data_IF_297589427710
#
_entry.id   IF_297589427710
#
_cell.length_a   1.000
_cell.length_b   1.000
_cell.length_c   1.000
_cell.angle_alpha   90.00
_cell.angle_beta   90.00
_cell.angle_gamma   90.00
#
_symmetry.space_group_name_H-M   'P 1'
#
loop_
_entity.id
_entity.type
_entity.pdbx_description
1 polymer ?
#
# COMPACT_ATOMS: atom_id res chain seq x y z
N UNK A 1 12.90 -21.09 -0.61
CA UNK A 1 13.61 -19.54 -1.10
C UNK A 1 14.46 -19.25 -0.18
N UNK A 2 15.50 -18.55 -0.41
CA UNK A 2 16.56 -17.93 0.17
C UNK A 2 15.75 -16.61 1.05
N UNK A 3 15.83 -15.87 2.08
CA UNK A 3 15.96 -14.65 2.55
C UNK A 3 16.37 -13.73 1.87
N UNK A 4 15.84 -13.06 1.63
CA UNK A 4 16.36 -11.51 0.96
C UNK A 4 16.31 -10.38 1.50
N UNK A 5 17.04 -9.24 1.24
CA UNK A 5 16.82 -7.99 1.57
C UNK A 5 15.94 -7.00 0.19
N UNK A 6 14.74 -6.98 0.40
CA UNK A 6 14.03 -5.71 -0.76
C UNK A 6 14.38 -4.30 -0.26
N UNK A 7 14.83 -3.60 -1.83
CA UNK A 7 15.08 -2.50 -1.46
C UNK A 7 14.04 -1.37 -1.86
N UNK A 8 14.04 -0.32 -0.95
CA UNK A 8 13.06 0.62 -1.11
C UNK A 8 14.03 1.71 -0.88
N UNK A 9 13.47 3.14 -1.64
CA UNK A 9 13.44 4.41 -1.11
C UNK A 9 12.76 5.47 -1.05
N UNK A 10 13.15 6.03 0.61
CA UNK A 10 12.55 7.05 0.99
C UNK A 10 12.42 8.40 0.15
N UNK A 11 11.33 9.01 0.05
CA UNK A 11 11.64 10.24 -0.84
C UNK A 11 10.82 11.07 -0.47
N UNK A 12 10.98 12.11 0.32
CA UNK A 12 10.56 13.65 0.66
C UNK A 12 9.78 14.39 -0.09
N UNK A 13 8.93 15.25 0.27
CA UNK A 13 8.98 16.39 -0.62
C UNK A 13 9.28 17.38 -0.83
N UNK A 14 9.60 17.79 -2.40
CA UNK A 14 10.52 19.47 -2.83
C UNK A 14 10.61 20.05 -1.43
N UNK A 15 9.06 20.75 -0.88
CA UNK A 15 9.13 21.90 0.03
C UNK A 15 10.16 21.26 1.27
N UNK A 16 10.33 20.13 1.55
CA UNK A 16 11.25 19.79 2.47
C UNK A 16 12.57 19.90 2.19
N UNK A 17 12.78 19.43 1.03
CA UNK A 17 14.26 19.65 0.57
C UNK A 17 14.34 21.20 0.20
N UNK A 18 13.85 21.91 -0.79
CA UNK A 18 13.80 23.05 -0.60
C UNK A 18 14.59 23.94 0.65
N UNK A 19 13.68 23.29 2.01
CA UNK A 19 14.02 24.15 3.24
C UNK A 19 15.50 23.55 3.30
N UNK A 20 16.01 22.84 3.48
CA UNK A 20 17.45 22.17 3.58
C UNK A 20 18.20 22.27 2.50
N UNK A 21 18.28 22.67 1.70
CA UNK A 21 19.14 23.52 0.09
C UNK A 21 20.64 23.25 0.57
N UNK A 22 20.98 23.80 1.54
CA UNK A 22 22.41 23.47 2.10
C UNK A 22 23.19 22.40 2.45
N UNK A 23 24.35 22.23 1.69
CA UNK A 23 24.89 21.17 1.67
C UNK A 23 24.67 20.41 3.57
N UNK A 24 25.39 21.53 4.41
CA UNK A 24 25.11 21.02 5.74
C UNK A 24 23.68 20.86 6.37
N UNK A 25 22.91 21.16 5.67
CA UNK A 25 20.95 21.32 6.29
C UNK A 25 20.76 19.44 5.75
N UNK A 26 20.69 19.93 4.36
CA UNK A 26 20.59 18.19 3.55
C UNK A 26 21.05 17.26 4.42
N UNK A 27 22.67 16.94 4.89
CA UNK A 27 23.22 15.94 5.75
C UNK A 27 22.36 15.91 7.12
N UNK A 28 22.66 16.89 7.55
CA UNK A 28 20.93 16.97 8.77
C UNK A 28 19.80 16.65 8.32
N UNK A 29 18.82 17.17 7.63
CA UNK A 29 18.15 16.06 7.21
C UNK A 29 18.14 14.36 7.01
N UNK A 30 18.65 13.92 6.58
CA UNK A 30 19.25 12.81 5.82
C UNK A 30 19.95 11.90 7.10
N UNK A 31 20.70 12.46 7.92
CA UNK A 31 21.52 11.56 8.75
C UNK A 31 20.79 11.80 10.74
N UNK A 32 20.25 12.50 10.55
CA UNK A 32 19.47 13.18 11.67
C UNK A 32 17.73 13.21 11.90
N UNK A 33 17.36 13.70 11.23
CA UNK A 33 15.88 14.11 11.26
C UNK A 33 15.35 13.60 10.78
N UNK A 34 15.26 12.71 9.69
CA UNK A 34 14.78 11.29 9.45
C UNK A 34 14.97 10.38 10.39
N UNK A 35 15.70 9.77 11.11
CA UNK A 35 16.29 9.31 11.60
C UNK A 35 15.35 9.50 12.91
N UNK A 36 15.28 10.50 13.33
CA UNK A 36 14.85 10.76 14.76
C UNK A 36 12.96 11.14 14.52
N UNK A 37 12.75 11.12 13.08
CA UNK A 37 10.91 10.79 12.66
C UNK A 37 11.03 9.73 12.77
N UNK A 38 11.76 8.92 12.12
CA UNK A 38 11.72 7.11 12.38
C UNK A 38 11.71 6.88 13.78
N UNK A 39 12.66 7.33 14.57
CA UNK A 39 12.42 6.88 16.07
C UNK A 39 11.21 7.35 17.02
N UNK A 40 10.46 8.13 16.30
CA UNK A 40 9.49 9.03 16.99
C UNK A 40 8.43 8.33 16.58
N UNK A 41 8.09 7.40 15.50
CA UNK A 41 7.05 6.77 14.99
C UNK A 41 6.92 5.86 15.03
N UNK A 42 7.98 5.03 15.03
CA UNK A 42 7.95 3.60 14.69
C UNK A 42 9.04 2.79 16.26
N UNK A 43 10.27 3.38 16.14
CA UNK A 43 11.18 3.59 17.08
C UNK A 43 12.23 2.62 15.76
N UNK A 44 13.45 2.81 16.37
CA UNK A 44 14.74 2.74 15.52
C UNK A 44 15.75 2.00 16.44
N UNK A 45 16.27 1.09 16.31
CA UNK A 45 17.65 0.71 17.08
C UNK A 45 18.82 1.41 16.32
N UNK A 46 20.15 1.85 16.70
CA UNK A 46 21.31 1.86 15.41
C UNK A 46 21.73 -0.02 15.75
N UNK A 47 22.26 0.02 14.78
CA UNK A 47 23.11 -0.86 14.56
C UNK A 47 24.58 -1.31 14.75
N UNK A 48 25.60 -1.78 15.53
CA UNK A 48 26.95 -1.82 15.72
C UNK A 48 27.35 -3.07 14.42
N UNK A 49 28.82 -2.90 14.37
CA UNK A 49 29.29 -3.90 13.28
C UNK A 49 29.19 -3.63 11.87
N UNK A 50 28.16 -2.28 11.39
CA UNK A 50 28.01 -1.56 10.13
C UNK A 50 29.38 -0.94 9.58
N UNK A 51 29.64 -1.00 8.69
CA UNK A 51 30.52 0.12 7.79
C UNK A 51 29.88 1.42 7.69
N UNK A 52 28.29 1.26 7.66
CA UNK A 52 27.78 2.65 7.43
C UNK A 52 26.70 3.00 8.77
N UNK A 53 26.31 3.68 8.93
CA UNK A 53 25.45 3.50 9.73
C UNK A 53 23.81 2.91 9.43
N UNK A 54 23.26 2.41 10.00
CA UNK A 54 22.22 1.14 10.01
C UNK A 54 21.58 1.48 11.18
N UNK A 55 19.96 1.67 10.85
CA UNK A 55 18.86 1.45 11.92
C UNK A 55 18.30 0.45 11.96
N UNK A 56 17.86 -0.62 12.80
CA UNK A 56 16.87 -1.42 12.51
C UNK A 56 15.37 -0.64 12.99
N UNK A 57 14.64 -1.34 12.24
CA UNK A 57 13.36 -0.59 12.18
C UNK A 57 12.75 -1.43 13.36
N UNK A 58 12.12 -1.06 14.75
CA UNK A 58 11.50 -1.41 15.82
C UNK A 58 10.27 -1.21 16.09
N UNK A 59 9.18 -1.43 14.89
CA UNK A 59 7.48 -1.11 15.23
C UNK A 59 7.07 -1.91 16.55
N UNK A 60 6.49 -0.90 17.71
CA UNK A 60 5.93 -1.25 18.12
C UNK A 60 4.97 -2.27 17.81
N UNK A 61 4.14 -3.36 18.34
CA UNK A 61 3.32 -4.47 17.93
C UNK A 61 1.97 -3.53 18.12
N UNK A 62 0.96 -4.00 17.09
CA UNK A 62 0.37 -3.12 17.33
C UNK A 62 -0.51 -4.63 17.69
N UNK A 63 -1.63 -3.94 18.88
CA UNK A 63 -1.56 -4.58 20.41
C UNK A 63 -2.99 -6.16 18.93
N UNK A 64 -2.44 -6.81 18.99
CA UNK A 64 -3.14 -8.14 18.66
C UNK A 64 -4.39 -8.11 19.24
N UNK A 65 -4.83 -8.17 20.50
CA UNK A 65 -6.02 -8.17 20.87
C UNK A 65 -6.99 -6.97 20.80
N UNK A 66 -6.65 -5.70 20.40
CA UNK A 66 -7.26 -4.68 19.71
C UNK A 66 -7.91 -4.97 18.53
N UNK A 67 -7.26 -5.84 17.55
CA UNK A 67 -7.30 -5.92 16.11
C UNK A 67 -8.68 -7.41 16.20
N UNK A 68 -8.23 -8.22 17.30
CA UNK A 68 -8.86 -9.37 17.05
C UNK A 68 -10.43 -8.72 17.55
N UNK A 69 -10.10 -8.24 19.23
CA UNK A 69 -11.50 -7.36 19.61
C UNK A 69 -12.37 -6.70 18.32
N UNK A 70 -11.69 -5.83 17.79
CA UNK A 70 -12.46 -5.21 16.89
C UNK A 70 -12.53 -5.97 16.08
N UNK A 71 -12.68 -7.02 15.51
CA UNK A 71 -12.66 -7.95 14.20
C UNK A 71 -14.08 -9.56 15.11
N UNK A 72 -13.93 -9.62 16.13
CA UNK A 72 -14.89 -10.18 16.72
C UNK A 72 -16.08 -9.40 17.02
N UNK A 73 -15.76 -8.32 17.58
CA UNK A 73 -17.13 -7.65 17.96
C UNK A 73 -17.75 -6.78 16.63
N UNK A 74 -17.14 -6.96 15.62
CA UNK A 74 -18.32 -6.88 13.80
C UNK A 74 -18.16 -7.88 13.76
N UNK A 75 -18.10 -9.24 13.52
CA UNK A 75 -18.53 -10.30 13.26
C UNK A 75 -19.42 -10.85 13.89
N UNK A 76 -19.53 -11.06 15.73
CA UNK A 76 -20.90 -11.35 16.22
C UNK A 76 -22.06 -10.32 15.71
N UNK A 77 -21.85 -8.96 15.29
CA UNK A 77 -22.76 -7.95 14.82
C UNK A 77 -23.39 -8.43 13.74
N UNK A 78 -22.67 -8.60 12.61
CA UNK A 78 -23.01 -9.24 11.20
C UNK A 78 -23.53 -10.08 11.09
N UNK A 79 -23.20 -11.06 12.46
CA UNK A 79 -23.83 -12.50 12.32
C UNK A 79 -24.90 -12.48 12.74
N UNK A 80 -25.71 -11.47 13.93
CA UNK A 80 -26.71 -11.14 14.41
C UNK A 80 -27.66 -10.52 13.06
N UNK A 81 -26.99 -9.40 12.49
CA UNK A 81 -27.38 -8.60 10.86
C UNK A 81 -28.08 -10.25 10.30
N UNK A 82 -26.96 -11.22 9.82
CA UNK A 82 -27.98 -11.98 8.74
C UNK A 82 -28.62 -13.09 9.56
N UNK A 83 -28.79 -13.20 10.21
CA UNK A 83 -30.41 -13.79 11.34
C UNK A 83 -31.36 -13.26 11.21
N UNK A 84 -31.58 -11.89 11.61
CA UNK A 84 -32.32 -11.16 11.30
C UNK A 84 -32.95 -10.89 9.43
N UNK A 85 -32.07 -10.65 8.48
CA UNK A 85 -32.43 -10.98 7.39
C UNK A 85 -32.86 -12.50 6.82
N UNK A 86 -32.15 -13.55 7.10
CA UNK A 86 -33.11 -14.60 7.17
C UNK A 86 -34.34 -14.84 7.34
N UNK A 87 -34.76 -13.86 8.67
CA UNK A 87 -36.41 -13.97 9.21
C UNK A 87 -37.28 -13.16 8.30
N UNK A 88 -36.66 -12.08 7.33
CA UNK A 88 -37.64 -11.40 6.39
C UNK A 88 -37.35 -12.01 5.55
N UNK A 89 -36.54 -12.68 4.48
CA UNK A 89 -36.77 -13.88 3.47
C UNK A 89 -37.19 -14.74 3.88
N UNK A 90 -37.77 -15.55 4.87
CA UNK A 90 -38.75 -16.33 5.56
C UNK A 90 -40.28 -15.88 4.99
N UNK A 91 -40.19 -14.56 5.45
CA UNK A 91 -41.50 -14.23 5.66
C UNK A 91 -42.30 -13.30 4.09
N UNK A 92 -41.05 -12.65 3.58
CA UNK A 92 -41.19 -12.96 1.78
C UNK A 92 -41.41 -14.17 1.14
N UNK A 93 -40.84 -14.86 1.71
CA UNK A 93 -41.49 -16.22 0.85
C UNK A 93 -42.62 -16.60 0.94
N UNK A 94 -43.02 -16.80 2.26
CA UNK A 94 -44.83 -16.97 2.94
C UNK A 94 -45.99 -15.88 2.52
N UNK A 95 -45.18 -14.86 2.58
CA UNK A 95 -46.29 -13.27 2.19
C UNK A 95 -46.33 -12.48 1.43
N UNK A 96 -45.33 -12.70 0.33
CA UNK A 96 -44.71 -11.99 -0.80
C UNK A 96 -44.32 -10.14 -0.37
N UNK A 97 -44.45 -9.91 0.93
CA UNK A 97 -44.31 -8.77 1.45
C UNK A 97 -43.00 -8.37 2.28
N UNK A 98 -42.81 -7.14 2.07
CA UNK A 98 -41.25 -7.09 2.78
C UNK A 98 -41.59 -5.92 3.81
N UNK A 99 -41.07 -6.71 4.80
CA UNK A 99 -40.88 -5.61 6.42
C UNK A 99 -39.70 -6.15 7.29
N UNK A 100 -38.95 -5.07 6.91
CA UNK A 100 -37.92 -4.39 8.05
C UNK A 100 -37.87 -3.92 9.44
N UNK A 101 -37.88 -4.66 9.69
CA UNK A 101 -37.78 -4.66 11.22
C UNK A 101 -37.12 -2.96 12.27
N UNK A 102 -37.39 -2.26 12.84
CA UNK A 102 -36.89 -1.07 13.35
C UNK A 102 -35.43 -1.85 14.08
N UNK A 103 -35.66 -2.95 14.52
CA UNK A 103 -34.42 -3.45 15.40
C UNK A 103 -33.04 -3.88 13.86
N UNK A 104 -34.03 -4.53 13.02
CA UNK A 104 -32.95 -4.74 12.08
C UNK A 104 -32.25 -3.34 11.05
N UNK A 105 -33.02 -2.14 10.85
CA UNK A 105 -32.28 -0.93 10.19
C UNK A 105 -31.45 -0.32 11.61
N UNK A 106 -31.89 -0.57 12.90
CA UNK A 106 -30.74 0.25 13.78
C UNK A 106 -29.49 -1.02 13.70
N UNK A 107 -29.61 -2.46 13.61
CA UNK A 107 -28.56 -2.91 13.86
C UNK A 107 -27.80 -2.69 12.44
N UNK A 108 -28.34 -2.89 11.22
CA UNK A 108 -27.52 -2.48 9.62
C UNK A 108 -27.06 -1.39 10.41
N UNK A 109 -27.26 -0.11 10.31
CA UNK A 109 -26.59 1.27 10.20
C UNK A 109 -25.29 0.92 11.32
N UNK A 110 -25.41 0.15 12.81
CA UNK A 110 -24.52 -0.03 13.67
C UNK A 110 -23.51 -0.83 12.78
N UNK A 111 -23.85 -2.33 12.24
CA UNK A 111 -22.45 -2.74 11.80
C UNK A 111 -21.66 -1.95 10.25
N UNK A 112 -22.58 -1.18 9.53
CA UNK A 112 -21.98 -0.04 8.46
C UNK A 112 -21.15 0.39 9.48
N UNK A 113 -21.14 1.52 10.48
CA UNK A 113 -20.59 2.12 11.35
C UNK A 113 -19.17 1.33 11.61
N UNK A 114 -19.26 0.36 12.74
CA UNK A 114 -18.35 -0.64 13.10
C UNK A 114 -17.11 -1.01 11.83
N UNK A 115 -18.16 -1.49 10.71
CA UNK A 115 -16.84 -1.60 9.36
C UNK A 115 -16.35 -0.39 8.82
N UNK A 116 -16.67 0.61 8.53
CA UNK A 116 -15.85 1.29 8.04
C UNK A 116 -15.17 2.17 9.20
N UNK A 117 -15.44 1.89 10.58
CA UNK A 117 -14.10 2.16 11.29
C UNK A 117 -13.28 1.17 11.55
N UNK A 118 -13.41 -0.16 11.12
CA UNK A 118 -12.54 -1.27 10.93
C UNK A 118 -11.53 -1.00 9.55
N UNK A 119 -12.21 -0.58 8.15
CA UNK A 119 -11.61 -0.13 7.49
C UNK A 119 -10.76 0.80 7.60
N UNK A 120 -10.91 1.73 8.51
CA UNK A 120 -10.15 3.33 8.69
C UNK A 120 -8.57 2.98 9.39
N UNK A 121 -9.42 2.34 10.35
CA UNK A 121 -7.51 1.91 11.31
C UNK A 121 -7.02 0.83 10.64
N UNK A 122 -7.41 -0.25 9.74
CA UNK A 122 -7.27 -1.39 8.86
C UNK A 122 -7.65 -1.47 7.45
N UNK A 123 -6.81 -0.16 6.96
CA UNK A 123 -7.46 -0.30 4.98
C UNK A 123 -6.87 -1.06 4.42
N UNK A 124 -5.64 -1.89 4.95
CA UNK A 124 -4.97 -3.21 3.93
C UNK A 124 -6.71 -4.03 3.68
N UNK A 125 -7.55 -4.25 4.59
CA UNK A 125 -8.90 -5.10 4.69
C UNK A 125 -9.81 -4.25 3.34
N UNK A 126 -9.55 -3.20 2.73
CA UNK A 126 -10.54 -3.14 1.21
C UNK A 126 -10.04 -3.13 0.50
N UNK A 127 -8.43 -3.82 0.50
CA UNK A 127 -8.36 -5.16 -0.70
C UNK A 127 -9.03 -6.16 -1.12
N UNK A 128 -9.91 -6.29 0.42
CA UNK A 128 -10.83 -7.93 0.31
C UNK A 128 -12.18 -8.17 -0.62
N UNK A 129 -12.68 -6.12 -1.29
CA UNK A 129 -13.42 -5.44 -2.09
C UNK A 129 -12.88 -6.31 -3.40
N UNK A 130 -12.11 -6.01 -4.03
CA UNK A 130 -11.22 -6.16 -5.19
C UNK A 130 -10.84 -7.70 -5.45
N UNK A 131 -10.67 -8.47 -4.53
CA UNK A 131 -10.30 -9.73 -4.56
C UNK A 131 -11.07 -10.93 -4.45
N UNK A 132 -12.20 -10.58 -3.60
CA UNK A 132 -12.94 -11.66 -3.26
C UNK A 132 -14.74 -10.92 -4.08
N UNK A 133 -15.22 -12.06 -5.16
CA UNK A 133 -16.32 -11.49 -5.72
C UNK A 133 -17.56 -11.63 -4.55
N UNK A 134 -18.78 -11.13 -5.23
CA UNK A 134 -19.99 -10.91 -4.49
C UNK A 134 -20.18 -12.66 -4.68
N UNK A 135 -20.38 -13.00 -6.11
CA UNK A 135 -20.59 -14.70 -6.24
C UNK A 135 -19.98 -15.51 -5.32
N UNK A 136 -18.73 -15.30 -5.38
CA UNK A 136 -18.29 -16.23 -4.12
C UNK A 136 -18.52 -16.42 -2.61
N UNK A 137 -18.59 -15.00 -2.29
CA UNK A 137 -19.39 -15.16 -0.95
C UNK A 137 -20.76 -15.71 -0.84
N UNK A 138 -21.65 -15.54 -1.88
CA UNK A 138 -23.18 -15.39 -2.23
C UNK A 138 -23.35 -17.26 -2.09
N UNK A 139 -21.84 -18.31 -2.95
CA UNK A 139 -21.62 -19.34 -2.90
C UNK A 139 -21.02 -20.01 -1.30
N UNK A 140 -19.79 -19.65 -0.97
CA UNK A 140 -19.48 -20.41 0.25
C UNK A 140 -20.84 -19.77 1.29
N UNK A 141 -21.23 -18.87 2.04
CA UNK A 141 -21.95 -19.02 3.02
C UNK A 141 -23.43 -19.19 2.82
N UNK A 142 -23.84 -19.63 1.32
CA UNK A 142 -25.20 -20.47 1.03
C UNK A 142 -26.03 -18.98 1.23
N UNK A 143 -26.06 -17.77 0.93
CA UNK A 143 -26.90 -16.99 0.75
C UNK A 143 -27.66 -16.86 0.30
N UNK A 144 -29.06 -17.13 0.39
CA UNK A 144 -30.13 -16.41 -0.66
C UNK A 144 -30.44 -15.61 -0.71
N UNK A 145 -30.43 -15.24 -1.86
CA UNK A 145 -30.56 -13.33 -2.10
C UNK A 145 -32.22 -13.58 -3.11
N UNK A 146 -33.18 -12.53 -2.33
CA UNK A 146 -33.74 -11.94 -3.05
C UNK A 146 -33.77 -10.51 -4.13
N UNK A 147 -33.88 -10.53 -5.44
CA UNK A 147 -33.68 -9.08 -5.79
C UNK A 147 -34.45 -8.26 -5.24
N UNK A 148 -35.32 -8.45 -4.68
CA UNK A 148 -36.34 -7.51 -4.03
C UNK A 148 -35.61 -6.93 -2.71
N UNK A 149 -34.90 -7.94 -2.21
CA UNK A 149 -34.52 -7.44 -0.89
C UNK A 149 -33.42 -6.74 -0.54
N UNK A 150 -33.05 -5.94 -0.99
CA UNK A 150 -31.90 -5.00 -0.79
C UNK A 150 -30.79 -4.91 0.37
N UNK A 151 -32.00 -4.82 1.41
CA UNK A 151 -31.47 -3.54 2.14
C UNK A 151 -30.46 -4.79 3.01
N UNK A 152 -29.13 -4.52 3.74
CA UNK A 152 -28.56 -5.14 4.46
C UNK A 152 -27.29 -6.11 3.81
N UNK A 153 -28.13 -6.33 2.51
CA UNK A 153 -27.26 -7.20 1.54
C UNK A 153 -26.16 -6.71 1.43
N UNK A 154 -25.86 -5.58 0.79
CA UNK A 154 -24.23 -4.37 0.58
C UNK A 154 -23.63 -4.76 1.79
N UNK A 155 -23.66 -4.68 3.14
CA UNK A 155 -22.94 -4.93 4.30
C UNK A 155 -22.73 -6.04 4.23
N UNK A 156 -23.73 -7.49 4.69
CA UNK A 156 -23.18 -8.33 4.62
C UNK A 156 -22.33 -8.91 3.77
N UNK A 157 -22.46 -9.03 2.54
CA UNK A 157 -21.40 -9.40 1.68
C UNK A 157 -19.83 -8.80 1.79
N UNK A 158 -20.02 -7.48 2.35
CA UNK A 158 -18.72 -6.76 2.12
C UNK A 158 -17.70 -7.05 3.59
N UNK A 159 -18.71 -7.75 4.69
CA UNK A 159 -17.96 -8.29 5.29
C UNK A 159 -17.77 -9.52 5.67
N UNK A 160 -18.55 -10.48 5.11
CA UNK A 160 -18.00 -11.58 4.25
C UNK A 160 -16.77 -11.54 3.75
N UNK A 161 -16.29 -10.76 2.92
CA UNK A 161 -14.98 -10.37 2.10
C UNK A 161 -14.07 -10.19 3.06
N UNK A 162 -14.39 -9.29 4.21
CA UNK A 162 -13.29 -8.82 4.83
C UNK A 162 -13.12 -10.30 5.86
N UNK A 163 -13.95 -11.03 6.21
CA UNK A 163 -13.60 -12.59 7.37
C UNK A 163 -12.39 -13.05 6.27
N UNK A 164 -13.44 -13.54 5.30
CA UNK A 164 -12.47 -14.54 4.31
C UNK A 164 -10.74 -13.89 4.01
N UNK A 165 -10.80 -12.53 3.83
CA UNK A 165 -9.53 -11.98 3.62
C UNK A 165 -8.79 -12.32 4.96
N UNK A 166 -8.99 -11.72 5.81
CA UNK A 166 -8.58 -11.63 7.21
C UNK A 166 -8.28 -13.20 7.68
N UNK A 167 -8.91 -14.39 7.38
CA UNK A 167 -8.77 -15.60 7.91
C UNK A 167 -7.14 -15.81 7.05
N UNK A 168 -7.22 -15.28 5.36
CA UNK A 168 -5.97 -15.97 4.68
C UNK A 168 -4.78 -14.95 5.23
N UNK A 169 -5.31 -13.65 5.86
CA UNK A 169 -4.03 -12.74 6.03
C UNK A 169 -4.02 -12.35 7.54
N UNK A 170 -3.99 -12.78 8.70
CA UNK A 170 -4.55 -12.18 9.56
C UNK A 170 -2.75 -11.75 10.56
N UNK A 171 -1.91 -12.50 10.24
CA UNK A 171 -0.93 -12.35 10.44
C UNK A 171 -0.49 -11.11 9.89
N UNK A 172 -0.07 -11.08 8.77
CA UNK A 172 0.02 -8.98 8.23
C UNK A 172 -1.00 -8.50 8.64
N UNK A 173 -2.47 -8.66 8.90
CA UNK A 173 -3.24 -7.70 9.46
C UNK A 173 -2.97 -6.98 10.59
N UNK A 174 -2.39 -8.07 11.37
CA UNK A 174 -2.40 -7.86 12.74
C UNK A 174 -1.17 -7.23 13.11
N UNK A 175 -0.01 -7.44 12.87
CA UNK A 175 1.24 -7.10 12.81
C UNK A 175 1.61 -6.18 11.13
N UNK A 176 0.95 -5.50 10.84
CA UNK A 176 1.74 -4.57 9.46
C UNK A 176 3.19 -4.36 9.35
N UNK A 177 4.05 -4.17 10.16
CA UNK A 177 5.27 -4.58 10.44
C UNK A 177 5.99 -5.64 10.88
N UNK A 178 5.46 -6.72 11.11
CA UNK A 178 6.12 -8.00 11.19
C UNK A 178 7.14 -8.80 10.42
N UNK A 179 8.09 -7.47 9.56
CA UNK A 179 9.09 -8.18 8.84
C UNK A 179 10.69 -7.24 9.59
N UNK A 180 11.65 -7.88 9.42
CA UNK A 180 12.45 -7.22 10.23
C UNK A 180 12.98 -6.27 8.83
N UNK A 181 13.04 -4.99 8.99
CA UNK A 181 13.41 -4.01 8.29
C UNK A 181 14.60 -3.32 9.02
N UNK A 182 15.47 -2.62 7.62
CA UNK A 182 16.40 -1.55 8.12
C UNK A 182 16.70 -0.01 7.57
N UNK A 183 16.88 1.08 8.05
CA UNK A 183 17.19 1.79 7.37
C UNK A 183 18.86 2.52 7.35
N UNK A 184 18.59 2.47 6.37
CA UNK A 184 20.08 3.52 5.98
C UNK A 184 20.18 4.81 5.31
N UNK A 185 20.57 5.71 6.45
CA UNK A 185 20.54 7.17 6.02
C UNK A 185 21.66 7.42 4.87
N UNK A 186 22.84 6.90 4.53
CA UNK A 186 23.10 7.59 3.31
C UNK A 186 22.58 7.71 2.14
N UNK A 187 21.91 6.49 1.74
CA UNK A 187 20.75 6.36 0.65
C UNK A 187 19.65 6.46 0.74
N UNK A 188 19.23 6.75 1.51
CA UNK A 188 17.65 6.55 2.00
C UNK A 188 17.36 4.91 2.01
N UNK A 189 17.88 4.25 1.66
CA UNK A 189 17.15 2.83 1.24
C UNK A 189 16.54 2.38 2.85
N UNK A 190 15.36 1.66 3.00
CA UNK A 190 15.04 0.51 4.09
C UNK A 190 15.10 -0.59 2.75
N UNK A 191 15.57 -1.54 4.05
CA UNK A 191 15.99 -2.61 3.59
C UNK A 191 15.09 -3.86 4.24
N UNK A 192 14.26 -4.91 3.37
CA UNK A 192 13.19 -5.44 4.11
C UNK A 192 13.51 -7.07 3.72
N UNK A 193 13.64 -7.44 4.91
CA UNK A 193 14.12 -8.99 4.70
C UNK A 193 12.61 -9.46 4.50
N UNK A 194 12.81 -10.31 3.56
CA UNK A 194 11.18 -11.24 3.17
C UNK A 194 11.51 -12.25 2.17
N UNK A 195 10.91 -13.20 1.92
CA UNK A 195 10.88 -14.65 1.15
C UNK A 195 10.16 -14.24 0.15
N UNK A 196 8.98 -13.27 -0.19
CA UNK A 196 8.04 -12.72 -0.97
C UNK A 196 8.02 -11.52 -1.11
N UNK A 197 8.03 -10.57 -2.36
CA UNK A 197 8.39 -9.61 -2.59
C UNK A 197 6.90 -8.68 -2.63
N UNK A 198 5.66 -9.55 -2.29
CA UNK A 198 4.28 -8.99 -2.01
C UNK A 198 4.26 -8.68 -0.46
N UNK A 199 4.93 -9.75 0.53
CA UNK A 199 4.90 -9.35 2.11
C UNK A 199 6.01 -8.08 2.19
N UNK A 200 6.85 -8.02 1.28
CA UNK A 200 7.42 -6.44 1.36
C UNK A 200 7.16 -5.47 0.90
N UNK A 201 6.52 -5.04 -0.08
CA UNK A 201 5.47 -4.20 -0.19
C UNK A 201 4.77 -3.59 0.28
N UNK A 202 4.03 -4.96 0.71
CA UNK A 202 2.98 -4.66 1.74
C UNK A 202 3.44 -4.11 3.34
N UNK A 203 4.47 -4.99 4.07
CA UNK A 203 5.56 -4.11 4.99
C UNK A 203 5.60 -2.09 4.51
N UNK A 204 5.88 -1.96 3.33
CA UNK A 204 6.52 -0.71 3.30
C UNK A 204 5.45 0.21 3.29
N UNK A 205 4.34 -0.34 2.08
CA UNK A 205 2.67 -0.01 2.24
C UNK A 205 2.57 0.56 3.55
N UNK A 206 2.55 -0.01 4.54
CA UNK A 206 1.97 -0.12 5.95
C UNK A 206 3.21 0.83 6.96
N UNK A 207 4.39 1.08 6.68
CA UNK A 207 5.20 1.95 6.97
C UNK A 207 5.27 3.30 6.27
N UNK A 208 4.97 3.61 5.18
CA UNK A 208 4.67 4.65 4.22
C UNK A 208 3.22 5.41 5.40
N UNK A 209 2.42 4.54 5.12
CA UNK A 209 1.05 5.03 5.96
C UNK A 209 0.83 5.80 7.40
N UNK A 210 1.50 5.02 7.90
CA UNK A 210 2.18 4.73 9.36
C UNK A 210 2.74 6.37 9.46
N UNK A 211 3.95 6.70 9.01
CA UNK A 211 4.94 7.93 8.80
C UNK A 211 4.12 9.14 8.28
N UNK A 212 2.85 8.72 7.53
CA UNK A 212 2.26 9.85 6.46
C UNK A 212 0.93 10.28 7.28
N UNK A 213 0.46 9.36 8.34
CA UNK A 213 -0.85 9.41 9.22
C UNK A 213 0.20 10.07 10.64
N UNK A 214 0.92 10.41 10.68
CA UNK A 214 1.83 11.01 12.24
C UNK A 214 2.06 12.80 11.94
N UNK A 215 1.16 13.11 13.01
CA UNK A 215 1.53 14.69 13.12
C UNK A 215 2.75 15.35 12.97
N UNK A 216 3.53 14.60 14.47
CA UNK A 216 4.75 15.16 14.16
C UNK A 216 5.66 15.03 13.09
N UNK A 217 5.72 13.65 12.62
CA UNK A 217 6.50 13.24 11.18
C UNK A 217 5.48 13.92 9.91
N UNK A 218 4.61 14.41 9.92
CA UNK A 218 4.16 15.26 8.90
C UNK A 218 4.56 16.81 9.14
N UNK A 219 5.11 17.26 10.28
CA UNK A 219 5.30 18.54 10.33
C UNK A 219 7.02 18.97 10.44
N UNK A 220 7.20 17.67 10.62
CA UNK A 220 8.81 17.91 10.29
C UNK A 220 9.63 17.59 8.88
N UNK A 221 8.73 16.25 8.51
CA UNK A 221 9.75 15.94 7.02
C UNK A 221 8.09 16.30 5.66
N UNK A 222 7.66 16.62 6.44
CA UNK A 222 6.01 16.15 5.48
C UNK A 222 5.77 15.00 4.95
N UNK A 223 4.71 15.24 4.18
CA UNK A 223 4.39 13.59 3.55
C UNK A 223 5.58 12.79 2.54
N UNK A 224 5.75 11.58 2.91
CA UNK A 224 7.32 10.99 2.53
C UNK A 224 6.24 10.31 1.17
N UNK A 225 6.64 9.29 -0.02
CA UNK A 225 7.10 8.63 -0.69
C UNK A 225 7.80 6.79 -0.26
N UNK A 226 7.56 6.01 -0.26
CA UNK A 226 8.35 4.51 -0.01
C UNK A 226 8.48 3.88 -1.14
N UNK A 227 9.06 4.22 -2.81
CA UNK A 227 9.21 3.41 -3.55
C UNK A 227 10.31 2.27 -3.39
N UNK A 228 9.47 1.44 -4.73
CA UNK A 228 10.73 0.00 -4.78
C UNK A 228 11.88 0.48 -5.84
N UNK A 229 13.52 0.11 -5.20
CA UNK A 229 14.68 0.56 -6.42
C UNK A 229 14.30 -1.37 -6.94
N UNK A 230 13.82 -0.58 -8.29
CA UNK A 230 14.09 -1.71 -9.51
C UNK A 230 15.36 -2.22 -10.07
N UNK A 231 15.61 -3.63 -10.08
CA UNK A 231 17.31 -3.96 -11.01
C UNK A 231 16.69 -3.67 -12.31
N UNK A 232 15.39 -4.15 -12.41
CA UNK A 232 15.15 -3.76 -14.12
C UNK A 232 13.91 -3.72 -14.59
N UNK A 233 12.82 -2.95 -15.59
CA UNK A 233 11.75 -2.70 -15.88
C UNK A 233 11.63 -3.06 -17.28
N UNK A 234 11.20 -4.64 -17.30
CA UNK A 234 10.72 -5.40 -18.87
C UNK A 234 9.65 -5.04 -19.33
N UNK A 235 9.43 -4.88 -20.52
CA UNK A 235 8.36 -4.68 -21.20
C UNK A 235 7.84 -6.16 -22.17
N UNK A 236 7.04 -6.80 -21.37
CA UNK A 236 6.76 -8.36 -21.96
C UNK A 236 6.50 -8.48 -23.77
N UNK A 237 5.67 -7.07 -23.97
CA UNK A 237 5.02 -7.14 -25.02
C UNK A 237 5.72 -5.69 -25.77
N UNK A 238 5.57 -5.84 -27.38
CA UNK A 238 5.92 -4.55 -28.20
C UNK A 238 4.77 -4.03 -28.23
N UNK A 239 3.33 -4.04 -27.93
CA UNK A 239 2.34 -3.59 -28.53
C UNK A 239 1.67 -3.17 -27.15
N UNK A 240 2.13 -2.07 -26.01
CA UNK A 240 1.58 -1.23 -25.53
C UNK A 240 0.77 -0.19 -26.11
N UNK A 241 -0.44 0.25 -26.45
CA UNK A 241 -1.34 1.21 -26.78
C UNK A 241 -1.04 2.51 -25.83
N UNK A 242 -1.28 2.26 -24.88
CA UNK A 242 -0.73 3.20 -23.59
C UNK A 242 0.12 2.92 -22.33
N UNK A 243 0.85 3.73 -22.26
CA UNK A 243 1.83 3.36 -20.69
C UNK A 243 1.59 4.66 -19.97
N UNK A 244 1.22 4.72 -18.66
CA UNK A 244 1.17 5.41 -17.66
C UNK A 244 2.14 5.32 -16.61
N UNK A 245 2.52 6.46 -16.29
CA UNK A 245 3.42 6.02 -15.14
C UNK A 245 3.52 7.63 -14.09
N UNK A 246 4.29 6.99 -12.49
CA UNK A 246 4.52 8.29 -12.15
C UNK A 246 5.94 8.53 -11.35
N UNK A 247 6.65 9.28 -11.49
CA UNK A 247 7.46 9.71 -11.00
C UNK A 247 7.63 10.56 -9.70
N UNK A 248 8.27 10.14 -8.93
CA UNK A 248 8.29 11.34 -7.17
C UNK A 248 9.66 12.54 -7.73
N UNK A 249 8.94 13.69 -6.71
CA UNK A 249 10.56 14.64 -6.82
C UNK A 249 11.55 13.77 -6.23
N UNK A 250 12.61 13.82 -6.89
CA UNK A 250 14.19 13.02 -6.62
C UNK A 250 14.82 13.73 -5.22
N UNK A 251 15.44 13.26 -4.11
CA UNK A 251 15.87 13.72 -2.96
C UNK A 251 16.91 14.00 -3.27
N UNK A 252 17.32 14.16 -4.56
CA UNK A 252 18.57 15.32 -4.94
C UNK A 252 20.56 14.48 -5.03
N UNK A 253 20.13 14.06 -6.02
CA UNK A 253 21.17 14.39 -6.83
C UNK A 253 22.04 15.65 -7.68
N UNK A 254 22.47 16.94 -7.35
CA UNK A 254 22.64 17.93 -8.16
C UNK A 254 22.61 18.01 -9.68
N UNK A 255 24.05 17.22 -10.09
CA UNK A 255 24.22 17.14 -11.21
C UNK A 255 23.78 16.22 -12.21
N UNK A 256 22.59 15.27 -11.78
CA UNK A 256 21.46 14.47 -12.69
C UNK A 256 20.49 15.36 -12.97
N UNK A 257 20.27 16.00 -11.60
CA UNK A 257 18.79 16.36 -11.58
C UNK A 257 18.45 18.06 -12.66
N UNK A 258 19.75 18.54 -13.00
CA UNK A 258 19.25 19.70 -13.67
C UNK A 258 18.04 20.06 -14.79
N UNK A 259 17.70 19.01 -15.15
CA UNK A 259 16.31 18.95 -16.12
C UNK A 259 15.02 18.42 -15.68
N UNK A 260 15.06 18.36 -14.25
CA UNK A 260 14.05 17.93 -13.64
C UNK A 260 12.96 19.13 -13.94
N UNK A 261 11.67 18.48 -14.81
CA UNK A 261 10.05 19.59 -14.93
C UNK A 261 9.78 19.59 -13.32
N UNK A 262 10.28 18.62 -12.23
CA UNK A 262 9.40 18.45 -10.78
C UNK A 262 10.10 19.74 -9.88
N UNK A 263 11.78 19.87 -10.36
CA UNK A 263 12.56 20.72 -9.88
C UNK A 263 12.16 22.49 -10.12
N UNK A 264 11.93 22.37 -11.43
CA UNK A 264 12.33 23.82 -11.72
C UNK A 264 10.22 24.32 -11.18
N UNK A 265 9.07 23.83 -10.93
CA UNK A 265 7.98 23.81 -11.13
C UNK A 265 7.61 23.41 -9.33
N UNK A 266 8.54 22.90 -8.56
CA UNK A 266 8.52 22.65 -7.06
C UNK A 266 7.50 21.52 -6.98
N UNK A 267 6.55 20.64 -8.05
CA UNK A 267 6.15 19.73 -8.18
C UNK A 267 5.91 18.27 -7.52
N UNK A 268 5.23 17.72 -6.40
CA UNK A 268 6.01 16.42 -5.71
C UNK A 268 5.91 15.22 -6.78
N UNK A 269 5.30 15.42 -7.48
CA UNK A 269 5.23 14.48 -8.67
C UNK A 269 4.73 14.47 -10.44
N UNK A 270 4.89 14.04 -10.76
CA UNK A 270 4.85 14.04 -12.81
C UNK A 270 3.93 12.92 -12.48
N UNK A 271 2.87 13.03 -13.30
CA UNK A 271 1.93 12.12 -14.13
C UNK A 271 2.07 12.28 -15.69
N UNK A 272 1.99 11.01 -16.01
CA UNK A 272 2.35 11.20 -17.25
C UNK A 272 1.88 10.03 -18.11
N UNK A 273 0.75 10.30 -19.24
CA UNK A 273 0.32 9.07 -20.17
C UNK A 273 1.26 9.30 -21.41
N UNK A 274 1.67 8.27 -21.77
CA UNK A 274 1.95 7.85 -23.25
C UNK A 274 0.74 7.49 -23.82
N UNK A 275 0.19 7.79 -25.50
CA UNK A 275 -0.68 6.89 -26.01
C UNK A 275 -0.26 7.42 -27.70
N UNK A 276 -0.22 6.09 -28.13
CA UNK A 276 0.49 5.57 -29.60
C UNK A 276 -0.55 6.46 -30.29
N UNK A 277 -0.31 7.05 -31.37
CA UNK A 277 -0.59 7.42 -32.66
C UNK A 277 -1.83 6.39 -33.24
N UNK A 278 -2.99 7.00 -33.26
CA UNK A 278 -4.14 5.88 -34.00
C UNK A 278 -4.79 4.75 -33.26
N UNK A 279 -4.36 4.84 -32.24
CA UNK A 279 -4.42 3.26 -31.71
C UNK A 279 -2.96 2.14 -31.78
N UNK A 280 -1.75 2.92 -32.27
CA UNK A 280 -0.35 1.93 -32.81
C UNK A 280 0.04 1.81 -31.38
N UNK A 281 0.97 0.78 -31.19
CA UNK A 281 2.04 0.47 -30.32
C UNK A 281 2.55 1.66 -30.12
N UNK A 282 3.65 1.79 -28.76
CA UNK A 282 4.74 2.59 -28.65
C UNK A 282 5.46 2.25 -28.82
N UNK A 283 6.63 3.15 -28.89
CA UNK A 283 8.02 2.70 -29.24
C UNK A 283 8.75 2.95 -27.99
N UNK A 284 9.33 1.85 -27.70
CA UNK A 284 9.25 1.48 -26.07
C UNK A 284 10.68 1.83 -25.89
N UNK A 285 11.58 1.36 -26.90
CA UNK A 285 13.15 1.70 -26.16
C UNK A 285 13.61 2.59 -25.70
N UNK A 286 13.23 3.85 -26.05
CA UNK A 286 13.56 5.18 -25.45
C UNK A 286 13.46 5.38 -24.34
N UNK A 287 11.93 4.98 -24.14
CA UNK A 287 11.18 5.20 -22.63
C UNK A 287 11.61 4.14 -21.96
N UNK A 288 11.82 2.64 -21.69
CA UNK A 288 12.49 2.12 -20.99
C UNK A 288 13.78 2.31 -20.80
N UNK A 289 14.65 3.09 -21.69
CA UNK A 289 15.80 3.58 -20.91
C UNK A 289 15.40 4.64 -19.82
N UNK A 290 14.93 5.77 -19.99
CA UNK A 290 14.42 6.51 -19.12
C UNK A 290 13.66 5.88 -17.99
N UNK A 291 12.74 5.34 -17.58
CA UNK A 291 12.04 4.23 -16.66
C UNK A 291 12.69 3.66 -16.30
N UNK A 292 13.78 2.79 -16.27
CA UNK A 292 15.22 2.26 -16.09
C UNK A 292 15.99 3.19 -14.85
N UNK A 293 16.40 4.10 -15.47
CA UNK A 293 17.05 5.24 -14.80
C UNK A 293 16.33 5.51 -13.27
N UNK A 294 15.17 6.02 -13.61
CA UNK A 294 14.71 6.56 -12.47
C UNK A 294 13.76 5.43 -11.81
N UNK A 295 13.66 4.07 -12.12
CA UNK A 295 13.23 3.18 -11.02
C UNK A 295 14.48 2.49 -10.55
N UNK A 296 15.87 2.00 -10.85
CA UNK A 296 16.90 2.07 -10.04
C UNK A 296 16.98 3.50 -9.23
N UNK A 297 16.79 4.28 -8.96
CA UNK A 297 16.95 5.43 -8.09
C UNK A 297 15.97 4.96 -7.14
N UNK A 298 14.97 4.69 -7.41
CA UNK A 298 14.05 4.90 -6.42
C UNK A 298 12.56 5.76 -6.68
N UNK A 299 12.39 6.38 -7.76
CA UNK A 299 12.02 7.92 -8.06
C UNK A 299 10.47 7.05 -9.08
N UNK A 300 10.05 5.92 -9.52
CA UNK A 300 9.48 5.38 -9.67
C UNK A 300 8.39 4.76 -9.02
N UNK A 301 7.09 5.63 -8.47
CA UNK A 301 6.41 5.15 -7.87
C UNK A 301 5.08 4.64 -8.52
N UNK A 302 4.57 4.62 -10.02
CA UNK A 302 3.18 3.68 -10.68
C UNK A 302 4.17 3.47 -12.17
N UNK A 303 4.02 2.45 -12.74
CA UNK A 303 4.01 2.55 -13.99
C UNK A 303 2.99 1.29 -13.99
N UNK A 304 1.84 1.55 -15.29
CA UNK A 304 0.75 0.56 -15.49
C UNK A 304 1.01 0.53 -17.38
N UNK A 305 0.54 -0.27 -17.89
CA UNK A 305 0.69 -0.35 -19.25
C UNK A 305 -0.69 -1.15 -19.88
N UNK A 306 -1.62 -0.45 -20.90
CA UNK A 306 -2.78 -1.24 -21.42
C UNK A 306 -2.05 -1.58 -23.22
N UNK A 307 -2.65 -2.69 -22.79
CA UNK A 307 -1.99 -3.66 -24.49
C UNK A 307 -2.99 -3.65 -25.48
N UNK A 308 -3.23 -4.13 -26.15
CA UNK A 308 -3.92 -4.80 -27.78
C UNK A 308 -4.96 -6.08 -26.72
N UNK A 309 -4.39 -6.47 -26.40
CA UNK A 309 -4.69 -7.73 -25.51
C UNK A 309 -4.65 -7.82 -23.94
N UNK A 310 -5.67 -7.94 -23.50
CA UNK A 310 -6.11 -8.09 -21.60
C UNK A 310 -5.33 -9.27 -21.66
N UNK A 311 -4.30 -8.74 -20.08
CA UNK A 311 -3.91 -9.95 -19.61
C UNK A 311 -2.61 -10.16 -19.45
N UNK A 312 -1.40 -9.07 -19.70
CA UNK A 312 0.11 -9.48 -19.34
C UNK A 312 0.92 -8.15 -19.13
N UNK A 313 1.03 -8.23 -17.93
CA UNK A 313 2.14 -7.19 -16.75
C UNK A 313 3.33 -6.61 -17.45
N UNK A 314 3.52 -5.05 -17.67
CA UNK A 314 5.08 -5.03 -17.38
C UNK A 314 5.38 -5.70 -15.72
N UNK A 315 6.51 -6.02 -16.33
CA UNK A 315 7.39 -7.35 -15.44
C UNK A 315 8.48 -5.96 -14.72
N UNK A 316 8.47 -5.75 -13.42
CA UNK A 316 9.14 -5.22 -12.30
C UNK A 316 9.61 -6.03 -11.71
N UNK A 317 10.93 -5.97 -11.34
CA UNK A 317 11.87 -6.64 -10.85
C UNK A 317 12.51 -6.01 -9.15
N UNK A 318 11.95 -6.28 -8.29
CA UNK A 318 12.58 -4.98 -7.00
C UNK A 318 13.80 -5.74 -6.89
N UNK A 319 14.88 -4.83 -6.63
CA UNK A 319 16.38 -5.01 -6.09
C UNK A 319 16.49 -5.74 -4.95
N UNK A 320 17.17 -7.24 -5.16
CA UNK A 320 17.21 -7.43 -3.84
C UNK A 320 19.00 -7.58 -3.40
N UNK A 321 19.42 -8.04 -2.46
CA UNK A 321 20.66 -7.60 -1.55
C UNK A 321 20.65 -9.17 -0.54
N UNK A 322 21.45 -9.67 -1.00
CA UNK A 322 21.70 -10.59 0.00
C UNK A 322 21.82 -10.63 1.90
N UNK A 323 23.21 -9.33 1.79
CA UNK A 323 23.39 -9.01 3.17
C UNK A 323 23.26 -7.54 3.06
N UNK A 324 23.00 -6.96 4.36
CA UNK A 324 22.69 -5.90 4.99
C UNK A 324 24.50 -4.78 4.79
N UNK A 325 24.98 -5.63 4.48
CA UNK A 325 27.08 -5.19 4.33
C UNK A 325 27.36 -4.85 2.81
N UNK A 326 26.48 -4.33 1.89
CA UNK A 326 27.04 -3.94 1.03
C UNK A 326 27.14 -2.39 0.72
N UNK A 327 28.46 -2.20 0.56
CA UNK A 327 28.69 -0.87 0.14
C UNK A 327 28.44 -0.86 -1.31
N UNK A 328 27.41 -0.07 -1.54
CA UNK A 328 26.57 0.49 -3.17
C UNK A 328 26.69 1.76 -3.89
#
# INVERSE_FOLDING_TARGET
MNINYFVFKLNVQPNTIVSFKNENEFEYLINKLIPAVLDHVIGIKQKEGFKETVYELIPELNNEVEFNERFIKLEDESSKLYELYKEILLKYKEKEEIFYSKKFLQLNDKCKRLRNEFEKKYPAIIKSYNLITDDKIDEEENFEFENKIGTGITHLRKFYKIKLYVDKNKKQLVNPLNLKAYYKPTKEHILVESKSEEDALYYITALERIINNDSFAIGKIGKININPVYESITFEQKEYTEISFVIVYPNGNPPLDRHNILKNSEAKELHTTLVGPDGQPLKLESLKAELNEQAKNGYLKSLVGKGVNKGKNIVKKIKKVANLDITL
#
